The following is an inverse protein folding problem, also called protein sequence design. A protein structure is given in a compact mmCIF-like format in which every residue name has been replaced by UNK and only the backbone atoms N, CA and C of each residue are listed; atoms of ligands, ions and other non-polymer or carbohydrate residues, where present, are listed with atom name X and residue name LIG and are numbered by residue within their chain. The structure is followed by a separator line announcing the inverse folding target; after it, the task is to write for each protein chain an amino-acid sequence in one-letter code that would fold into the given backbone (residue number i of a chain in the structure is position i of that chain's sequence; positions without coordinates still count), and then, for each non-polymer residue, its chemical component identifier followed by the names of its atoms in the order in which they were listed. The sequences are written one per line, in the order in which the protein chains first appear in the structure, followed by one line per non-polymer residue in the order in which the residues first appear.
data_IF_897793773304
#
_entry.id   IF_897793773304
#
_cell.length_a   1.000
_cell.length_b   1.000
_cell.length_c   1.000
_cell.angle_alpha   90.00
_cell.angle_beta   90.00
_cell.angle_gamma   90.00
#
_symmetry.space_group_name_H-M   'P 1'
#
loop_
_entity.id
_entity.type
_entity.pdbx_description
1 polymer ?
#
# COMPACT_ATOMS: atom_id res chain seq x y z
N UNK A 1 -29.52 -14.36 5.61
CA UNK A 1 -28.98 -12.84 5.29
C UNK A 1 -27.51 -13.10 5.17
N UNK A 2 -26.39 -13.41 4.02
CA UNK A 2 -24.89 -13.30 4.82
C UNK A 2 -24.33 -12.06 4.30
N UNK A 3 -23.72 -11.51 5.28
CA UNK A 3 -22.72 -10.05 4.66
C UNK A 3 -21.68 -10.80 4.26
N UNK A 4 -21.68 -9.84 2.92
CA UNK A 4 -20.08 -10.16 2.11
C UNK A 4 -19.27 -8.78 2.59
N UNK A 5 -18.46 -9.14 3.51
CA UNK A 5 -17.11 -8.18 4.12
C UNK A 5 -16.21 -8.14 3.33
N UNK A 6 -15.58 -7.28 2.42
CA UNK A 6 -14.32 -7.29 1.99
C UNK A 6 -12.82 -6.20 2.62
N UNK A 7 -11.88 -6.64 2.21
CA UNK A 7 -10.64 -6.02 3.18
C UNK A 7 -9.89 -5.00 2.33
N UNK A 8 -9.09 -4.32 2.60
CA UNK A 8 -7.96 -3.67 1.93
C UNK A 8 -6.95 -3.47 2.96
N UNK A 9 -5.63 -4.19 2.05
CA UNK A 9 -4.71 -4.37 2.74
C UNK A 9 -3.53 -3.03 2.01
N UNK A 10 -3.03 -2.16 2.34
CA UNK A 10 -1.51 -1.35 2.13
C UNK A 10 -0.55 -2.41 2.61
N UNK A 11 0.44 -1.80 1.86
CA UNK A 11 2.32 -2.56 2.19
C UNK A 11 3.04 -1.41 1.73
N UNK A 12 3.80 -1.41 2.73
CA UNK A 12 5.40 -0.52 2.65
C UNK A 12 6.22 -1.35 3.30
N UNK A 13 7.52 -1.44 2.46
CA UNK A 13 9.00 -1.54 2.99
C UNK A 13 9.95 -0.82 3.54
N UNK A 14 10.45 -1.28 4.97
CA UNK A 14 11.05 -0.27 5.08
C UNK A 14 12.84 -0.47 4.40
N UNK A 15 13.82 0.16 3.89
CA UNK A 15 13.52 1.40 4.19
C UNK A 15 13.28 2.28 3.55
N UNK A 16 12.50 1.56 2.09
CA UNK A 16 12.47 2.20 0.89
C UNK A 16 11.03 3.13 0.75
N UNK A 17 10.19 3.09 1.77
CA UNK A 17 8.75 3.67 2.04
C UNK A 17 8.91 4.19 3.18
N UNK A 18 10.41 4.61 3.91
CA UNK A 18 10.07 5.06 5.17
C UNK A 18 11.10 5.09 5.78
N UNK A 19 11.81 5.81 6.59
CA UNK A 19 12.98 5.48 8.02
C UNK A 19 12.73 5.75 8.95
N UNK A 20 11.47 6.21 9.38
CA UNK A 20 10.83 6.15 10.36
C UNK A 20 9.20 5.89 10.68
N UNK A 21 9.00 5.15 12.26
CA UNK A 21 7.98 4.68 11.99
C UNK A 21 6.52 5.46 11.18
N UNK A 22 6.49 6.99 11.82
CA UNK A 22 5.50 7.80 11.04
C UNK A 22 5.50 7.87 9.40
N UNK A 23 6.65 7.84 8.92
CA UNK A 23 6.83 8.36 7.84
C UNK A 23 5.86 6.72 7.04
N UNK A 24 6.36 5.32 7.33
CA UNK A 24 5.60 4.03 7.16
C UNK A 24 4.37 4.53 7.34
N UNK A 25 3.88 4.52 8.71
CA UNK A 25 2.43 4.67 8.43
C UNK A 25 1.49 5.52 7.89
N UNK A 26 2.26 6.45 8.22
CA UNK A 26 1.57 7.36 6.61
C UNK A 26 1.43 6.71 4.98
N UNK A 27 2.75 6.51 5.29
CA UNK A 27 2.84 5.65 3.43
C UNK A 27 1.78 4.03 3.42
N UNK A 28 1.41 3.89 4.64
CA UNK A 28 0.10 2.67 4.18
C UNK A 28 -0.78 3.06 4.29
N UNK A 29 -0.78 4.10 4.89
CA UNK A 29 -2.44 4.59 5.38
C UNK A 29 -2.95 5.05 3.70
N UNK A 30 -2.29 5.97 2.91
CA UNK A 30 -1.76 5.98 1.70
C UNK A 30 -2.52 5.11 0.37
N UNK A 31 -1.69 3.90 0.63
CA UNK A 31 -1.62 2.86 -0.10
C UNK A 31 -3.35 2.18 0.35
N UNK A 32 -2.94 1.92 1.49
CA UNK A 32 -4.87 1.72 1.95
C UNK A 32 -5.77 2.28 1.57
N UNK A 33 -6.09 3.60 1.67
CA UNK A 33 -6.79 4.90 0.83
C UNK A 33 -6.98 4.20 -0.49
N UNK A 34 -5.87 3.86 -1.41
CA UNK A 34 -6.17 3.73 -3.02
C UNK A 34 -6.88 2.62 -3.47
N UNK A 35 -5.95 1.91 -2.01
CA UNK A 35 -6.90 -0.20 -2.25
C UNK A 35 -8.47 -0.17 -2.07
N UNK A 36 -8.82 0.89 -1.40
CA UNK A 36 -10.55 1.24 -1.22
C UNK A 36 -11.21 1.63 -1.94
N UNK A 37 -10.10 2.60 -2.89
CA UNK A 37 -10.82 3.58 -4.02
C UNK A 37 -10.99 2.95 -5.68
N UNK A 38 -10.36 2.03 -5.46
CA UNK A 38 -9.82 1.42 -7.03
C UNK A 38 -10.95 -0.36 -7.08
N UNK A 39 -11.82 0.00 -6.61
CA UNK A 39 -13.11 -1.56 -5.86
C UNK A 39 -12.20 -2.63 -5.28
N UNK A 40 -12.63 -2.39 -4.15
CA UNK A 40 -12.66 -3.41 -2.97
C UNK A 40 -11.63 -4.76 -3.77
N UNK A 41 -10.85 -5.31 -2.89
CA UNK A 41 -10.31 -7.00 -3.08
C UNK A 41 -9.01 -6.58 -4.52
N UNK A 42 -7.91 -5.75 -4.10
CA UNK A 42 -6.60 -5.23 -4.34
C UNK A 42 -5.65 -5.24 -2.93
N UNK A 43 -5.18 -5.33 -3.59
CA UNK A 43 -3.05 -5.52 -3.12
C UNK A 43 -2.61 -4.28 -3.92
N UNK A 44 -2.39 -3.07 -3.58
CA UNK A 44 -1.58 -2.32 -3.71
C UNK A 44 -0.49 -1.72 -3.04
N UNK A 45 1.07 -1.85 -4.00
CA UNK A 45 2.02 -1.46 -3.50
C UNK A 45 2.15 0.18 -3.95
N UNK A 46 2.95 0.99 -2.85
CA UNK A 46 3.18 2.00 -3.29
C UNK A 46 4.85 2.34 -3.57
N UNK A 47 5.13 2.52 -5.30
CA UNK A 47 6.48 1.98 -5.56
C UNK A 47 6.88 3.48 -5.85
N UNK A 48 6.94 4.21 -4.92
CA UNK A 48 7.23 5.88 -4.52
C UNK A 48 8.89 6.04 -4.33
N UNK A 49 9.44 4.46 -4.17
CA UNK A 49 10.78 4.15 -4.27
C UNK A 49 11.49 3.88 -5.26
N UNK A 50 12.20 4.46 -6.25
CA UNK A 50 13.49 4.39 -6.78
C UNK A 50 12.41 3.49 -8.27
N UNK A 51 12.17 4.02 -9.25
CA UNK A 51 11.77 3.56 -10.81
C UNK A 51 13.42 3.38 -11.33
N UNK A 52 14.19 3.03 -10.50
CA UNK A 52 15.90 2.71 -11.11
C UNK A 52 16.22 1.69 -10.86
N UNK A 53 15.44 0.26 -11.22
CA UNK A 53 16.26 -0.90 -10.94
C UNK A 53 15.21 -2.17 -11.21
N UNK A 54 14.29 -2.07 -12.61
CA UNK A 54 13.76 -3.32 -13.52
C UNK A 54 14.22 -2.51 -14.93
N UNK A 55 15.42 -3.04 -15.85
CA UNK A 55 15.53 -4.20 -16.58
C UNK A 55 17.20 -4.77 -16.48
N UNK A 56 16.89 -6.15 -15.81
CA UNK A 56 18.01 -6.74 -15.87
C UNK A 56 17.62 -8.47 -15.43
#
# INVERSE_FOLDING_TARGET
MAILTSVSVGLVCHPQDGVTLEQLMASVEAAMNRSKRRDKNQVVGDASGSAAGRLG
#
